data_IF_861095909019
#
_entry.id   IF_861095909019
#
_cell.length_a   1.000
_cell.length_b   1.000
_cell.length_c   1.000
_cell.angle_alpha   90.00
_cell.angle_beta   90.00
_cell.angle_gamma   90.00
#
_symmetry.space_group_name_H-M   'P 1'
#
loop_
_entity.id
_entity.type
_entity.pdbx_description
1 polymer ?
#
# COMPACT_ATOMS: atom_id res chain seq x y z
N UNK A 1 -59.55 -3.02 -18.23
CA UNK A 1 -58.67 -2.95 -16.77
C UNK A 1 -56.87 -3.24 -17.35
N UNK A 2 -57.22 -4.03 -18.05
CA UNK A 2 -55.94 -4.97 -18.35
C UNK A 2 -54.84 -3.71 -19.05
N UNK A 3 -54.82 -2.93 -20.04
CA UNK A 3 -53.71 -2.13 -20.61
C UNK A 3 -53.53 -0.61 -19.92
N UNK A 4 -53.90 -0.22 -18.22
CA UNK A 4 -53.71 0.21 -17.54
C UNK A 4 -52.61 0.58 -16.57
N UNK A 5 -52.94 -1.36 -16.27
CA UNK A 5 -51.66 -2.07 -15.87
C UNK A 5 -50.51 -2.51 -15.85
N UNK A 6 -50.51 -2.78 -17.39
CA UNK A 6 -48.98 -2.74 -18.34
C UNK A 6 -48.41 -1.47 -18.82
N UNK A 7 -49.39 -0.35 -18.78
CA UNK A 7 -48.46 0.86 -18.71
C UNK A 7 -48.13 1.89 -17.24
N UNK A 8 -48.31 1.06 -16.09
CA UNK A 8 -48.38 1.53 -15.10
C UNK A 8 -46.77 0.99 -14.54
N UNK A 9 -46.85 -0.32 -15.23
CA UNK A 9 -45.25 -0.90 -14.44
C UNK A 9 -44.22 -0.73 -15.76
N UNK A 10 -44.48 -0.38 -17.18
CA UNK A 10 -43.33 -0.15 -18.43
C UNK A 10 -43.25 1.04 -17.46
N UNK A 11 -43.63 2.08 -17.09
CA UNK A 11 -43.26 3.54 -16.87
C UNK A 11 -41.90 3.66 -15.45
N UNK A 12 -42.64 2.66 -14.33
CA UNK A 12 -41.80 2.26 -13.21
C UNK A 12 -40.34 1.34 -13.78
N UNK A 13 -40.40 1.03 -14.68
CA UNK A 13 -39.31 -0.38 -15.22
C UNK A 13 -38.28 0.88 -15.78
N UNK A 14 -38.64 1.61 -16.80
CA UNK A 14 -37.51 2.52 -17.74
C UNK A 14 -37.12 3.43 -16.43
N UNK A 15 -37.73 4.41 -15.36
CA UNK A 15 -37.37 5.62 -14.58
C UNK A 15 -36.33 4.63 -13.62
N UNK A 16 -36.77 3.50 -12.94
CA UNK A 16 -35.26 2.81 -12.34
C UNK A 16 -34.43 2.60 -12.95
N UNK A 17 -34.22 2.47 -14.19
CA UNK A 17 -32.89 1.75 -15.31
C UNK A 17 -32.34 3.30 -15.64
N UNK A 18 -33.04 4.52 -15.61
CA UNK A 18 -32.68 5.69 -15.98
C UNK A 18 -31.86 5.94 -14.83
N UNK A 19 -32.62 6.02 -13.58
CA UNK A 19 -31.55 6.11 -12.45
C UNK A 19 -30.45 5.58 -11.82
N UNK A 20 -30.74 4.13 -12.54
CA UNK A 20 -29.16 3.32 -12.29
C UNK A 20 -28.45 4.24 -12.63
N UNK A 21 -28.78 4.35 -14.24
CA UNK A 21 -27.51 4.57 -15.07
C UNK A 21 -26.70 5.94 -15.47
N UNK A 22 -27.68 6.94 -14.55
CA UNK A 22 -27.25 8.02 -13.98
C UNK A 22 -26.30 8.18 -12.67
N UNK A 23 -26.89 7.27 -11.67
CA UNK A 23 -25.92 6.84 -10.74
C UNK A 23 -24.13 6.32 -10.98
N UNK A 24 -24.85 5.61 -11.43
CA UNK A 24 -23.50 5.01 -12.43
C UNK A 24 -22.46 5.61 -13.03
N UNK A 25 -22.94 6.74 -13.55
CA UNK A 25 -22.08 7.49 -14.43
C UNK A 25 -21.30 8.57 -13.43
N UNK A 26 -21.81 8.92 -12.41
CA UNK A 26 -21.72 9.90 -11.31
C UNK A 26 -20.64 8.99 -10.21
N UNK A 27 -20.64 7.70 -10.09
CA UNK A 27 -19.95 6.78 -9.71
C UNK A 27 -18.59 6.97 -10.39
N UNK A 28 -18.56 6.91 -11.57
CA UNK A 28 -17.75 6.71 -12.81
C UNK A 28 -16.69 8.08 -12.73
N UNK A 29 -17.62 8.68 -12.34
CA UNK A 29 -16.67 10.49 -12.56
C UNK A 29 -15.70 11.06 -10.95
N UNK A 30 -16.93 10.40 -9.94
CA UNK A 30 -15.44 10.31 -8.86
C UNK A 30 -14.76 9.77 -8.81
N UNK A 31 -14.74 8.67 -9.44
CA UNK A 31 -13.30 7.61 -9.41
C UNK A 31 -12.27 8.40 -10.76
N UNK A 32 -13.16 9.05 -11.67
CA UNK A 32 -11.53 9.96 -12.14
C UNK A 32 -10.83 11.17 -11.27
N UNK A 33 -11.23 11.15 -10.62
CA UNK A 33 -10.43 11.91 -9.20
C UNK A 33 -8.79 11.28 -9.12
N UNK A 34 -8.11 11.89 -8.54
CA UNK A 34 -7.14 10.88 -7.71
C UNK A 34 -7.58 10.90 -6.59
N UNK A 35 -7.70 8.98 -6.89
CA UNK A 35 -8.09 8.48 -5.58
C UNK A 35 -7.14 8.59 -4.63
N UNK A 36 -6.02 8.82 -4.52
CA UNK A 36 -5.13 9.08 -3.88
C UNK A 36 -5.35 10.29 -2.40
N UNK A 37 -6.19 10.86 -3.38
CA UNK A 37 -7.10 12.50 -2.61
C UNK A 37 -7.74 12.55 -1.93
N UNK A 38 -8.91 11.46 -2.42
CA UNK A 38 -10.28 11.23 -1.48
C UNK A 38 -10.18 11.35 -0.12
N UNK A 39 -11.09 11.92 0.61
CA UNK A 39 -11.25 11.36 1.93
C UNK A 39 -11.94 10.27 2.23
N UNK A 40 -11.20 9.62 3.13
CA UNK A 40 -11.98 8.27 3.69
C UNK A 40 -13.17 8.18 3.64
N UNK A 41 -13.86 9.30 4.35
CA UNK A 41 -15.61 9.17 4.15
C UNK A 41 -16.03 9.36 3.26
N UNK A 42 -15.41 9.77 2.08
CA UNK A 42 -16.05 10.05 0.60
C UNK A 42 -16.12 8.91 0.19
N UNK A 43 -14.82 8.18 0.26
CA UNK A 43 -14.51 6.81 -0.73
C UNK A 43 -15.85 5.84 0.29
N UNK A 44 -16.09 5.77 1.49
CA UNK A 44 -16.69 5.13 2.14
C UNK A 44 -18.47 5.06 1.92
N UNK A 45 -18.79 6.60 1.24
CA UNK A 45 -19.90 7.10 0.66
C UNK A 45 -20.28 6.65 -0.59
N UNK A 46 -19.08 6.88 -1.11
CA UNK A 46 -19.39 6.47 -2.57
C UNK A 46 -19.38 4.44 -2.57
N UNK A 47 -18.65 3.87 -1.70
CA UNK A 47 -19.06 2.36 -1.44
C UNK A 47 -20.57 2.44 -1.45
N UNK A 48 -20.96 2.83 -0.43
CA UNK A 48 -22.22 2.89 0.55
C UNK A 48 -23.50 2.65 -0.80
N UNK A 49 -23.22 3.96 -1.34
CA UNK A 49 -24.07 4.01 -3.07
C UNK A 49 -23.95 3.23 -3.77
N UNK A 50 -22.87 2.35 -4.22
CA UNK A 50 -22.55 1.20 -5.09
C UNK A 50 -23.24 -0.02 -4.62
N UNK A 51 -23.10 -0.16 -3.33
CA UNK A 51 -23.68 -1.40 -2.52
C UNK A 51 -24.82 -0.88 -2.62
N UNK A 52 -25.94 0.00 -2.54
CA UNK A 52 -27.37 0.24 -2.91
C UNK A 52 -27.49 -0.11 -4.33
N UNK A 53 -26.61 0.25 -4.99
CA UNK A 53 -27.41 0.21 -6.41
C UNK A 53 -26.85 -1.29 -6.72
N UNK A 54 -26.13 -2.36 -6.41
CA UNK A 54 -26.23 -3.52 -6.71
C UNK A 54 -26.89 -4.49 -5.67
N UNK A 55 -27.63 -3.65 -5.02
CA UNK A 55 -28.56 -4.19 -4.35
C UNK A 55 -30.15 -4.08 -5.09
N UNK A 56 -30.46 -2.64 -5.89
CA UNK A 56 -31.47 -2.10 -6.78
C UNK A 56 -31.57 -3.40 -8.12
N UNK A 57 -30.59 -3.55 -8.49
CA UNK A 57 -30.07 -4.17 -9.56
C UNK A 57 -30.65 -6.18 -9.70
N UNK A 58 -30.83 -6.64 -10.55
CA UNK A 58 -31.35 -7.68 -11.35
C UNK A 58 -29.96 -8.29 -11.30
N UNK A 59 -28.81 -8.26 -11.39
CA UNK A 59 -27.50 -8.88 -11.84
C UNK A 59 -26.77 -10.17 -10.88
N UNK A 60 -27.00 -10.71 -11.89
CA UNK A 60 -26.28 -12.30 -11.33
C UNK A 60 -24.93 -11.98 -10.97
N UNK A 61 -24.84 -12.30 -9.89
CA UNK A 61 -23.12 -12.21 -9.30
C UNK A 61 -22.82 -11.03 -8.49
N UNK A 62 -24.47 -10.12 -8.49
CA UNK A 62 -24.04 -9.21 -6.99
C UNK A 62 -23.75 -9.34 -6.16
N UNK A 63 -24.30 -10.10 -5.25
CA UNK A 63 -23.32 -10.89 -3.93
C UNK A 63 -22.07 -10.68 -3.57
N UNK A 64 -21.34 -11.14 -4.27
CA UNK A 64 -20.21 -11.89 -4.48
C UNK A 64 -19.56 -9.89 -4.83
N UNK A 65 -19.43 -9.42 -5.49
CA UNK A 65 -19.21 -8.00 -5.55
C UNK A 65 -19.70 -6.66 -4.21
N UNK A 66 -20.99 -7.24 -3.45
CA UNK A 66 -21.09 -6.74 -2.43
C UNK A 66 -20.15 -7.32 -0.93
N UNK A 67 -20.24 -8.25 -1.41
CA UNK A 67 -18.83 -8.83 -0.43
C UNK A 67 -17.00 -8.09 -0.82
N UNK A 68 -16.99 -8.22 -1.70
CA UNK A 68 -16.03 -7.33 -1.87
C UNK A 68 -15.91 -6.12 -1.55
N UNK A 69 -16.84 -5.04 -1.85
CA UNK A 69 -17.09 -3.85 -1.68
C UNK A 69 -17.22 -3.54 0.26
N UNK A 70 -17.60 -4.75 0.74
CA UNK A 70 -17.52 -4.93 1.95
C UNK A 70 -16.33 -4.70 2.44
N UNK A 71 -15.39 -5.91 1.83
CA UNK A 71 -14.42 -6.13 2.55
C UNK A 71 -12.68 -4.36 2.11
N UNK A 72 -13.39 -3.86 0.91
CA UNK A 72 -13.11 -2.63 0.75
C UNK A 72 -13.40 -1.66 2.04
N UNK A 73 -14.49 -1.73 2.46
CA UNK A 73 -14.64 -0.85 3.54
C UNK A 73 -14.18 -0.97 4.88
N UNK A 74 -14.03 -2.21 4.82
CA UNK A 74 -13.14 -2.99 6.28
C UNK A 74 -11.67 -2.21 6.02
N UNK A 75 -11.49 -2.58 5.04
CA UNK A 75 -9.70 -2.27 4.81
C UNK A 75 -9.81 -0.41 4.91
N UNK A 76 -10.34 0.46 4.39
CA UNK A 76 -10.33 2.02 4.45
C UNK A 76 -10.30 2.45 6.49
N UNK A 77 -10.87 1.15 6.59
CA UNK A 77 -11.76 1.82 7.83
C UNK A 77 -10.47 1.38 9.03
N UNK A 78 -9.61 0.55 8.59
CA UNK A 78 -8.70 0.15 9.59
C UNK A 78 -7.32 0.57 9.10
N UNK A 79 -6.86 1.42 10.26
CA UNK A 79 -5.67 2.11 10.58
C UNK A 79 -4.55 1.11 10.11
N UNK A 80 -4.28 -0.08 9.27
CA UNK A 80 -3.56 -0.84 9.53
C UNK A 80 -3.03 -1.54 8.12
N UNK A 81 -4.34 -1.19 7.63
CA UNK A 81 -4.41 -1.89 6.17
C UNK A 81 -3.38 -1.06 4.74
N UNK A 82 -2.99 -1.89 4.41
CA UNK A 82 -1.49 -0.96 3.11
C UNK A 82 -2.46 -0.79 1.77
N UNK A 83 -1.46 -0.30 1.21
CA UNK A 83 -2.28 0.52 -0.19
C UNK A 83 -2.01 -0.64 -1.12
N UNK A 84 -1.19 -1.52 -0.73
CA UNK A 84 -1.07 -3.24 -1.65
C UNK A 84 -2.52 -3.54 -1.61
N UNK A 85 -3.07 -3.81 0.20
CA UNK A 85 -4.30 -4.87 0.18
C UNK A 85 -5.54 -4.15 -0.62
N UNK A 86 -5.22 -2.64 -0.50
CA UNK A 86 -6.43 -1.82 -0.95
C UNK A 86 -6.69 -1.94 -2.43
N UNK A 87 -5.50 -1.90 -3.01
CA UNK A 87 -5.22 -1.80 -4.34
C UNK A 87 -5.87 -3.29 -5.21
N UNK A 88 -5.57 -4.55 -4.24
CA UNK A 88 -5.39 -5.74 -5.00
C UNK A 88 -7.40 -6.03 -4.58
N UNK A 89 -8.31 -5.50 -3.90
CA UNK A 89 -9.09 -5.43 -3.78
C UNK A 89 -10.24 -4.80 -4.39
N UNK A 90 -9.59 -3.30 -5.16
CA UNK A 90 -10.06 -2.56 -5.92
C UNK A 90 -9.64 -3.15 -7.44
N UNK A 91 -8.96 -3.69 -7.52
CA UNK A 91 -8.52 -4.66 -8.86
C UNK A 91 -9.16 -5.38 -9.16
N UNK A 92 -9.25 -6.49 -8.05
CA UNK A 92 -10.62 -8.06 -7.97
C UNK A 92 -12.53 -7.11 -8.44
N UNK A 93 -12.53 -6.47 -7.37
CA UNK A 93 -13.81 -5.68 -7.78
C UNK A 93 -13.97 -4.91 -9.35
N UNK A 94 -12.75 -4.32 -9.93
CA UNK A 94 -12.95 -3.51 -11.23
C UNK A 94 -13.21 -5.20 -12.29
N UNK A 95 -12.12 -6.29 -11.93
CA UNK A 95 -11.97 -7.38 -12.22
C UNK A 95 -14.11 -8.14 -13.16
N UNK A 96 -14.41 -8.46 -11.59
CA UNK A 96 -15.85 -8.78 -11.72
C UNK A 96 -16.87 -7.77 -12.15
N UNK A 97 -16.53 -6.48 -11.97
CA UNK A 97 -17.45 -5.26 -12.75
C UNK A 97 -17.64 -5.42 -14.23
N UNK A 98 -16.08 -5.93 -14.62
CA UNK A 98 -15.95 -6.34 -15.69
C UNK A 98 -16.63 -7.25 -16.36
N UNK A 99 -16.55 -8.14 -16.03
CA UNK A 99 -17.40 -9.54 -16.46
C UNK A 99 -19.04 -9.63 -16.24
N UNK A 100 -19.70 -8.29 -15.30
CA UNK A 100 -20.67 -8.36 -15.76
C UNK A 100 -20.99 -7.24 -16.77
N UNK A 101 -19.83 -6.71 -17.11
CA UNK A 101 -20.57 -6.05 -18.45
C UNK A 101 -20.82 -6.46 -19.69
N UNK A 102 -20.63 -7.79 -19.79
CA UNK A 102 -21.06 -8.86 -20.57
C UNK A 102 -22.55 -9.47 -20.19
N UNK A 103 -23.35 -8.65 -19.19
CA UNK A 103 -24.63 -9.52 -18.68
C UNK A 103 -26.09 -8.15 -18.82
N UNK A 104 -24.79 -7.06 -18.71
CA UNK A 104 -25.88 -5.34 -18.72
C UNK A 104 -26.09 -5.10 -19.26
N UNK A 105 -27.37 -4.47 -19.53
CA UNK A 105 -28.38 -3.61 -20.10
C UNK A 105 -27.40 -2.99 -21.45
N UNK A 106 -28.31 -2.89 -22.99
CA UNK A 106 -27.34 -2.37 -23.50
C UNK A 106 -26.93 -0.85 -23.55
N UNK A 107 -27.94 -0.53 -22.43
CA UNK A 107 -27.37 1.07 -21.88
C UNK A 107 -26.54 1.26 -20.90
N UNK A 108 -26.48 0.53 -20.18
CA UNK A 108 -25.45 0.50 -19.34
C UNK A 108 -23.79 -0.77 -19.16
N UNK A 109 -23.89 -1.22 -20.51
CA UNK A 109 -22.64 -1.49 -20.28
C UNK A 109 -21.46 -0.84 -20.66
N UNK A 110 -21.71 0.13 -21.16
CA UNK A 110 -20.26 1.15 -21.59
C UNK A 110 -19.88 1.50 -20.38
N UNK A 111 -21.16 1.87 -19.33
CA UNK A 111 -20.71 2.96 -18.53
C UNK A 111 -19.97 1.84 -17.64
N UNK A 112 -20.56 0.42 -17.55
CA UNK A 112 -19.96 -0.67 -16.81
C UNK A 112 -18.55 -0.66 -16.95
N UNK A 113 -18.21 -1.03 -18.45
CA UNK A 113 -17.12 -1.26 -18.82
C UNK A 113 -16.27 0.13 -18.53
N UNK A 114 -16.51 1.16 -18.30
CA UNK A 114 -15.87 2.11 -17.75
C UNK A 114 -15.71 2.46 -16.10
N UNK A 115 -16.09 2.13 -15.62
CA UNK A 115 -16.26 2.08 -14.20
C UNK A 115 -15.21 0.66 -13.91
N UNK A 116 -15.77 -0.22 -14.44
CA UNK A 116 -14.51 -1.37 -14.21
C UNK A 116 -12.53 -1.24 -14.74
N UNK A 117 -12.43 -0.23 -15.44
CA UNK A 117 -11.30 0.07 -15.93
C UNK A 117 -10.88 1.35 -14.89
N UNK A 118 -11.68 1.70 -14.46
CA UNK A 118 -11.32 3.04 -13.42
C UNK A 118 -11.11 2.00 -12.08
N UNK A 119 -11.91 1.31 -11.58
CA UNK A 119 -11.42 0.66 -10.31
C UNK A 119 -9.64 -0.49 -10.42
N UNK A 120 -9.27 -0.55 -11.78
CA UNK A 120 -8.22 -1.62 -11.79
C UNK A 120 -7.02 -0.56 -11.87
N UNK A 121 -7.52 0.56 -12.59
CA UNK A 121 -6.25 1.82 -12.92
C UNK A 121 -6.50 2.67 -11.10
N UNK A 122 -7.80 3.08 -10.70
CA UNK A 122 -7.55 3.14 -9.18
C UNK A 122 -6.51 2.23 -7.91
N UNK A 123 -6.78 1.21 -8.02
CA UNK A 123 -6.15 -0.18 -7.48
C UNK A 123 -4.36 0.13 -7.87
N UNK A 124 -4.11 0.20 -9.23
CA UNK A 124 -2.75 0.33 -9.81
C UNK A 124 -1.93 1.27 -9.40
N UNK A 125 -2.66 2.41 -9.27
CA UNK A 125 -2.33 4.03 -8.69
C UNK A 125 -1.89 3.62 -7.23
N UNK A 126 -2.96 3.74 -6.75
CA UNK A 126 -2.78 3.17 -4.79
C UNK A 126 -1.29 2.39 -4.96
N UNK A 127 -1.22 1.57 -5.03
CA UNK A 127 -0.14 0.53 -4.71
C UNK A 127 1.25 1.09 -5.66
N UNK A 128 1.36 1.62 -7.11
CA UNK A 128 2.40 2.79 -7.04
C UNK A 128 2.78 3.72 -6.17
N UNK A 129 1.53 4.39 -5.61
CA UNK A 129 2.05 5.72 -4.66
C UNK A 129 2.36 5.19 -3.64
N UNK A 130 2.03 4.13 -2.80
CA UNK A 130 2.62 3.50 -1.47
C UNK A 130 4.12 2.80 -2.18
N UNK A 131 3.95 2.57 -3.34
CA UNK A 131 5.74 2.03 -3.86
C UNK A 131 6.64 3.05 -3.83
N UNK A 132 5.98 4.43 -4.92
CA UNK A 132 6.90 5.65 -4.55
C UNK A 132 7.60 6.31 -3.31
N UNK A 133 6.60 6.47 -2.74
CA UNK A 133 6.73 6.82 -0.80
C UNK A 133 7.29 6.17 -0.22
N UNK A 134 7.54 4.38 -0.32
CA UNK A 134 8.61 3.58 0.71
C UNK A 134 10.10 4.03 -0.40
N UNK A 135 9.90 4.20 -1.05
CA UNK A 135 11.60 4.48 -2.24
C UNK A 135 11.86 5.66 -1.78
N UNK A 136 11.12 7.08 -1.82
CA UNK A 136 12.02 8.03 -0.95
C UNK A 136 12.32 8.01 0.35
N UNK A 137 11.48 7.45 1.36
CA UNK A 137 12.04 6.92 2.36
C UNK A 137 12.96 6.29 2.45
N UNK A 138 13.25 5.48 1.54
CA UNK A 138 15.01 4.37 1.14
C UNK A 138 15.86 5.39 0.91
N UNK A 139 15.52 6.08 0.05
CA UNK A 139 16.60 7.25 -0.52
C UNK A 139 16.80 7.82 0.93
N UNK A 140 15.62 8.72 1.55
CA UNK A 140 16.40 9.09 2.29
C UNK A 140 17.35 8.58 4.00
N UNK A 141 17.14 7.13 4.02
CA UNK A 141 17.80 6.29 4.53
C UNK A 141 19.41 6.32 4.22
N UNK A 142 19.33 6.23 3.02
CA UNK A 142 20.82 5.96 2.09
C UNK A 142 21.19 7.39 2.43
N UNK A 143 20.91 8.48 2.32
CA UNK A 143 21.22 9.81 2.63
C UNK A 143 21.73 10.03 3.40
N UNK A 144 20.78 9.62 4.57
CA UNK A 144 21.75 9.67 6.37
C UNK A 144 22.56 8.63 6.51
N UNK A 145 23.00 7.67 5.66
CA UNK A 145 23.75 6.63 6.01
C UNK A 145 25.02 6.98 4.80
N UNK A 146 25.43 7.85 4.11
CA UNK A 146 26.43 7.66 2.82
C UNK A 146 27.64 8.02 4.31
N UNK A 147 29.02 7.22 3.95
CA UNK A 147 29.96 7.55 4.51
C UNK A 147 30.50 8.30 5.09
N UNK A 148 31.28 8.78 6.63
CA UNK A 148 31.84 9.46 7.48
C UNK A 148 31.15 9.93 8.60
N UNK A 149 29.73 9.43 8.22
CA UNK A 149 28.61 10.53 8.84
C UNK A 149 27.98 9.05 10.08
N UNK A 150 27.89 8.05 9.57
CA UNK A 150 27.27 7.02 10.47
C UNK A 150 28.35 6.38 11.46
N UNK A 151 29.56 6.77 11.40
CA UNK A 151 30.10 6.59 13.07
C UNK A 151 30.69 7.86 13.95
N UNK A 152 30.25 9.00 13.30
CA UNK A 152 30.13 10.26 13.78
C UNK A 152 28.74 10.61 14.06
N UNK A 153 27.67 10.17 13.99
CA UNK A 153 26.12 10.16 14.06
C UNK A 153 26.28 10.67 16.16
N UNK A 154 25.34 11.30 16.04
CA UNK A 154 25.62 11.02 17.37
C UNK A 154 24.39 10.18 17.97
N UNK A 155 24.00 9.65 19.08
CA UNK A 155 23.27 8.15 19.64
C UNK A 155 21.75 9.04 19.04
N UNK A 156 20.99 9.88 19.53
CA UNK A 156 19.65 10.27 18.97
C UNK A 156 19.35 9.95 18.11
N UNK A 157 20.34 10.47 17.25
CA UNK A 157 20.14 10.68 15.47
C UNK A 157 20.02 9.50 14.79
N UNK A 158 20.97 8.35 15.48
CA UNK A 158 21.25 7.22 14.95
C UNK A 158 19.78 5.78 15.47
N UNK A 159 19.20 7.02 16.45
CA UNK A 159 18.24 5.80 17.26
C UNK A 159 17.34 6.57 16.36
N UNK A 160 16.88 7.40 16.18
CA UNK A 160 16.08 8.43 15.10
C UNK A 160 15.81 7.49 13.99
N UNK A 161 17.07 7.58 13.18
CA UNK A 161 17.07 7.20 11.76
C UNK A 161 16.53 5.65 11.72
N UNK A 162 16.73 4.81 12.73
CA UNK A 162 16.46 3.47 13.54
C UNK A 162 15.13 3.19 13.24
N UNK A 163 14.57 4.18 14.02
CA UNK A 163 13.28 4.23 14.00
C UNK A 163 12.14 4.40 13.08
N UNK A 164 12.52 5.11 12.41
CA UNK A 164 12.08 5.54 11.22
C UNK A 164 11.90 4.41 9.84
N UNK A 165 13.59 3.46 9.87
CA UNK A 165 13.50 2.62 9.06
C UNK A 165 12.70 1.38 9.96
N UNK A 166 12.98 1.61 11.24
CA UNK A 166 11.75 0.18 11.82
C UNK A 166 10.40 0.26 11.24
N UNK A 167 9.76 1.28 11.72
CA UNK A 167 8.31 1.70 11.42
C UNK A 167 7.92 1.45 9.14
N UNK A 168 9.12 2.16 8.41
CA UNK A 168 9.20 1.65 7.53
C UNK A 168 8.68 -0.13 7.10
N UNK A 169 9.60 -0.71 7.60
CA UNK A 169 9.81 -2.39 7.45
C UNK A 169 8.64 -2.96 8.14
N UNK A 170 7.58 -2.41 9.46
CA UNK A 170 6.54 -3.07 9.83
C UNK A 170 5.48 -3.02 8.98
N UNK A 171 5.71 -2.03 8.17
CA UNK A 171 4.74 -1.76 7.78
C UNK A 171 4.79 -2.75 5.91
N UNK A 172 5.94 -3.19 5.50
CA UNK A 172 6.09 -3.95 4.17
C UNK A 172 5.34 -5.76 4.64
N UNK A 173 4.83 -6.03 3.73
CA UNK A 173 4.70 -7.56 4.09
C UNK A 173 5.41 -8.32 3.70
N UNK A 174 6.14 -9.14 4.81
CA UNK A 174 6.82 -10.08 4.21
C UNK A 174 7.36 -10.88 5.88
N UNK A 175 7.90 -11.43 6.19
CA UNK A 175 8.61 -12.46 6.88
C UNK A 175 10.44 -11.58 7.21
N UNK A 176 10.64 -11.20 6.32
CA UNK A 176 12.30 -10.78 5.80
C UNK A 176 12.25 -9.62 6.13
N UNK A 177 11.27 -8.94 6.14
CA UNK A 177 11.58 -7.68 6.35
C UNK A 177 11.21 -7.73 8.00
N UNK A 178 10.20 -8.00 8.64
CA UNK A 178 10.33 -8.46 10.30
C UNK A 178 11.84 -9.04 11.21
N UNK A 179 12.05 -9.67 10.15
CA UNK A 179 13.50 -10.06 10.88
C UNK A 179 14.56 -9.25 10.49
N UNK A 180 14.36 -8.14 9.41
CA UNK A 180 15.30 -6.91 9.43
C UNK A 180 15.11 -6.17 10.66
N UNK A 181 13.90 -5.81 10.75
CA UNK A 181 13.09 -4.99 11.50
C UNK A 181 13.50 -5.37 13.45
N UNK A 182 13.59 -6.50 13.54
CA UNK A 182 13.66 -7.36 14.21
C UNK A 182 15.66 -7.07 15.14
N UNK A 183 16.41 -7.30 14.11
CA UNK A 183 18.09 -6.85 14.05
C UNK A 183 18.17 -5.29 14.02
N UNK A 184 17.40 -4.28 13.61
CA UNK A 184 17.24 -2.27 13.87
C UNK A 184 16.66 -2.59 15.80
N UNK A 185 15.86 -3.37 16.29
CA UNK A 185 15.73 -3.36 17.38
C UNK A 185 16.87 -3.71 18.55
N UNK A 186 17.62 -4.52 17.83
CA UNK A 186 19.04 -4.81 18.63
C UNK A 186 19.91 -3.91 18.56
N UNK A 187 20.29 -3.52 17.45
CA UNK A 187 21.28 -2.35 17.17
C UNK A 187 20.83 -0.62 17.80
N UNK A 188 19.65 -0.35 18.35
CA UNK A 188 18.99 0.19 18.66
C UNK A 188 18.89 0.62 20.65
N UNK A 189 18.99 -0.99 20.63
CA UNK A 189 19.76 -1.12 22.43
C UNK A 189 21.16 -1.38 22.26
N UNK A 190 21.55 -1.76 21.52
CA UNK A 190 22.85 -1.68 21.54
C UNK A 190 23.74 0.05 21.55
N UNK A 191 22.78 0.59 20.78
CA UNK A 191 23.33 2.21 20.86
C UNK A 191 22.84 3.07 21.63
N UNK A 192 21.52 2.90 22.57
CA UNK A 192 20.81 3.37 23.90
C UNK A 192 21.11 2.92 25.11
N UNK A 193 21.93 1.98 25.17
CA UNK A 193 22.81 1.77 26.30
C UNK A 193 23.99 2.67 26.23
N UNK A 194 24.41 3.44 26.66
CA UNK A 194 25.58 4.56 26.82
C UNK A 194 26.97 3.97 27.23
N UNK A 195 26.85 2.62 27.30
CA UNK A 195 28.34 2.08 27.80
C UNK A 195 28.43 0.78 27.15
N UNK A 196 27.53 0.69 25.64
CA UNK A 196 27.73 -0.16 24.51
C UNK A 196 29.04 -0.45 24.20
N UNK A 197 29.85 -1.49 23.95
CA UNK A 197 31.39 -1.47 23.28
C UNK A 197 31.18 -1.52 21.62
N UNK A 198 31.68 -0.39 20.96
CA UNK A 198 31.86 -0.40 19.56
C UNK A 198 31.91 -2.03 18.93
N UNK A 199 32.65 -3.39 19.43
CA UNK A 199 32.30 -4.38 19.25
C UNK A 199 30.99 -5.04 18.88
N UNK A 200 30.62 -4.40 19.91
CA UNK A 200 28.75 -4.96 19.92
C UNK A 200 27.71 -4.07 19.26
N UNK A 201 28.19 -2.61 18.69
CA UNK A 201 27.61 -2.05 17.99
C UNK A 201 28.00 -2.45 16.37
N UNK A 202 29.19 -2.30 16.07
CA UNK A 202 29.88 -3.17 14.79
C UNK A 202 29.16 -4.64 14.53
N UNK A 203 28.91 -5.49 15.38
CA UNK A 203 28.03 -6.56 15.21
C UNK A 203 26.83 -6.87 15.04
N UNK A 204 26.15 -5.63 15.57
CA UNK A 204 24.91 -5.42 15.55
C UNK A 204 24.80 -5.00 13.65
N UNK A 205 25.58 -3.73 13.26
CA UNK A 205 25.33 -3.11 12.23
C UNK A 205 25.67 -4.25 10.72
N UNK A 206 27.13 -4.99 11.08
CA UNK A 206 27.12 -5.99 10.58
C UNK A 206 25.81 -7.16 10.30
N UNK A 207 25.60 -7.45 11.41
CA UNK A 207 24.16 -8.34 10.46
C UNK A 207 22.74 -7.76 10.23
N UNK A 208 22.41 -6.54 10.42
CA UNK A 208 21.75 -5.37 9.94
C UNK A 208 21.77 -5.30 8.58
N UNK A 209 22.91 -4.46 7.90
CA UNK A 209 23.80 -4.58 6.91
C UNK A 209 23.60 -5.93 5.99
N UNK A 210 23.71 -6.95 6.18
CA UNK A 210 23.81 -8.44 5.84
C UNK A 210 22.51 -8.64 5.62
N UNK A 211 21.45 -8.80 6.47
CA UNK A 211 19.96 -8.89 5.94
C UNK A 211 19.25 -8.43 5.29
N UNK A 212 20.07 -7.00 5.22
CA UNK A 212 19.15 -5.91 4.62
C UNK A 212 19.80 -6.17 3.15
N UNK A 213 21.21 -6.17 2.64
CA UNK A 213 21.66 -6.68 0.89
C UNK A 213 20.94 -8.08 0.61
N UNK A 214 20.81 -9.27 1.74
CA UNK A 214 19.88 -10.41 1.51
C UNK A 214 18.26 -10.23 1.16
N UNK A 215 17.80 -9.15 1.44
CA UNK A 215 16.43 -9.18 1.72
C UNK A 215 16.39 -8.19 0.05
N UNK A 216 17.37 -7.86 -0.42
CA UNK A 216 17.48 -7.00 -1.34
C UNK A 216 17.02 -7.50 -2.95
N UNK A 217 17.53 -8.62 -2.59
CA UNK A 217 17.25 -9.53 -3.90
C UNK A 217 15.84 -10.49 -4.18
N UNK A 218 14.80 -10.16 -3.20
CA UNK A 218 13.55 -10.49 -2.99
C UNK A 218 12.38 -9.46 -2.90
N UNK A 219 12.96 -7.83 -3.05
CA UNK A 219 12.50 -7.01 -2.91
C UNK A 219 11.85 -6.88 -4.30
N UNK A 220 10.52 -6.35 -4.36
CA UNK A 220 10.01 -5.88 -5.56
C UNK A 220 11.03 -4.36 -6.70
N UNK A 221 10.94 -4.48 -7.68
CA UNK A 221 11.30 -3.93 -8.62
C UNK A 221 11.36 -2.48 -8.40
N UNK A 222 12.63 -1.69 -8.33
CA UNK A 222 13.05 -0.40 -7.82
C UNK A 222 13.85 -0.65 -6.73
N UNK A 223 13.40 -1.20 -5.45
CA UNK A 223 13.94 -1.51 -4.71
C UNK A 223 15.28 -2.18 -4.22
N UNK A 224 15.40 -2.92 -5.37
CA UNK A 224 16.73 -3.96 -5.13
C UNK A 224 18.17 -2.87 -5.08
N UNK A 225 17.80 -1.69 -5.43
CA UNK A 225 18.86 -1.24 -5.39
C UNK A 225 19.43 -0.46 -4.52
N UNK A 226 18.48 0.32 -4.13
CA UNK A 226 18.44 1.03 -2.68
C UNK A 226 18.84 0.60 -1.54
N UNK A 227 17.90 -1.31 -1.40
CA UNK A 227 18.22 -1.77 -0.21
C UNK A 227 19.74 -2.35 -0.41
N UNK A 228 20.22 -2.74 -1.61
CA UNK A 228 21.68 -3.19 -1.65
C UNK A 228 22.98 -2.16 -1.42
N UNK A 229 22.09 -1.12 -1.45
CA UNK A 229 23.43 0.58 -0.96
C UNK A 229 23.34 0.14 0.67
N UNK A 230 22.12 0.81 1.01
CA UNK A 230 21.48 0.87 2.63
C UNK A 230 22.86 -0.37 3.35
N UNK A 231 22.65 -1.66 2.77
CA UNK A 231 22.89 -2.93 3.11
C UNK A 231 24.34 -3.26 3.51
N UNK A 232 25.24 -2.75 1.98
CA UNK A 232 26.32 -1.94 2.04
C UNK A 232 27.22 -0.91 3.00
N UNK A 233 26.24 0.17 3.13
CA UNK A 233 26.97 1.61 4.37
C UNK A 233 26.86 0.84 5.57
N UNK A 234 26.07 -0.02 5.80
CA UNK A 234 26.40 -0.47 7.17
C UNK A 234 26.82 -1.35 7.74
N UNK A 235 27.58 -2.29 6.28
CA UNK A 235 28.72 -3.06 6.56
C UNK A 235 29.72 -2.45 6.56
N UNK A 236 29.44 -1.38 5.72
CA UNK A 236 31.10 -0.40 6.04
C UNK A 236 31.27 0.13 7.27
N UNK A 237 30.38 0.64 7.82
CA UNK A 237 30.20 1.36 8.92
C UNK A 237 30.88 0.19 9.90
N UNK A 238 30.18 -0.87 10.16
CA UNK A 238 30.67 -1.76 10.87
C UNK A 238 32.21 -2.17 11.18
N UNK A 239 32.67 -2.16 9.79
CA UNK A 239 34.31 -2.68 9.31
C UNK A 239 35.23 -1.29 9.91
N UNK A 240 34.34 0.09 9.90
CA UNK A 240 35.10 0.89 10.23
C UNK A 240 35.36 1.03 12.11
N UNK A 241 34.27 0.78 12.64
CA UNK A 241 34.56 0.74 13.35
C UNK A 241 34.66 -0.42 14.59
N UNK A 242 35.19 -1.46 13.55
CA UNK A 242 35.95 -2.19 14.18
C UNK A 242 37.62 -2.47 13.62
N UNK A 243 38.07 -1.29 12.60
CA UNK A 243 39.44 -0.80 12.34
C UNK A 243 39.91 0.16 12.94
N UNK A 244 39.20 0.79 13.78
CA UNK A 244 39.42 2.31 14.10
C UNK A 244 40.21 1.75 15.73
N UNK A 245 39.82 0.65 16.31
CA UNK A 245 40.54 0.03 17.33
C UNK A 245 41.99 -0.90 16.59
N UNK A 246 41.97 -1.13 15.73
CA UNK A 246 43.18 -1.93 15.73
C UNK A 246 44.27 -0.97 15.10
N UNK A 247 44.11 0.16 15.10
CA UNK A 247 45.16 1.65 14.83
C UNK A 247 45.31 2.06 16.24
N UNK A 248 44.49 2.15 16.96
CA UNK A 248 44.70 2.79 18.36
C UNK A 248 45.33 1.89 19.63
N UNK A 249 46.00 0.68 18.87
CA UNK A 249 46.87 0.17 20.12
C UNK A 249 48.09 -0.25 19.42
N UNK A 250 49.19 1.29 19.22
CA UNK A 250 50.73 1.47 19.54
C UNK A 250 50.92 2.64 20.00
#
# INVERSE_FOLDING_TARGET
MAAKKEAENQKDTNQVDTDVNQNLDQLVESLQSDLNSIAIEDALALIDQWQSLLSKSKINGGKELAAELKELQKLLKSDKSTGHEISEVLIQIGERTAEFSGEAEKGSKQTVQRLSKQLRSAGTSIAKAEDREMHEQLDTIVEKSEGDELTTLDPEQAVGAIDFWYNMLNKAEGEQYKEVANSLKSLKQALSRGNSKPETIAKALAHVGEQTAQIASEAPRGFKGVLQKVGRQLSSASESLAEEKSGSSK
#
